data_IF_876740839109
#
_entry.id   IF_876740839109
#
_cell.length_a   1.000
_cell.length_b   1.000
_cell.length_c   1.000
_cell.angle_alpha   90.00
_cell.angle_beta   90.00
_cell.angle_gamma   90.00
#
_symmetry.space_group_name_H-M   'P 1'
#
loop_
_entity.id
_entity.type
_entity.pdbx_description
1 polymer ?
#
# COMPACT_ATOMS: atom_id res chain seq x y z
N UNK A 1 10.58 1.88 -12.26
CA UNK A 1 8.82 2.38 -11.65
C UNK A 1 8.93 3.64 -10.36
N UNK A 2 8.46 4.01 -9.88
CA UNK A 2 7.89 4.88 -8.74
C UNK A 2 6.87 4.42 -8.38
N UNK A 3 6.06 3.90 -7.06
CA UNK A 3 5.05 4.00 -6.69
C UNK A 3 5.00 4.87 -5.70
N UNK A 4 3.73 5.98 -5.95
CA UNK A 4 3.27 7.00 -4.61
C UNK A 4 2.29 6.57 -3.66
N UNK A 5 2.42 6.00 -2.66
CA UNK A 5 1.36 5.17 -1.84
C UNK A 5 1.28 6.16 -0.44
N UNK A 6 -0.35 5.96 -0.39
CA UNK A 6 -0.85 6.97 0.85
C UNK A 6 -1.17 5.48 1.80
N UNK A 7 0.05 5.87 3.06
CA UNK A 7 0.43 4.53 3.94
C UNK A 7 -1.02 4.24 4.96
N UNK A 8 -1.78 5.62 4.88
CA UNK A 8 -2.68 5.83 5.64
C UNK A 8 -4.22 5.30 4.99
N UNK A 9 -4.09 5.19 3.59
CA UNK A 9 -5.12 4.24 2.80
C UNK A 9 -5.23 3.14 2.84
N UNK A 10 -4.39 2.56 3.28
CA UNK A 10 -4.44 1.03 3.99
C UNK A 10 -5.50 0.56 4.40
N UNK A 11 -6.26 -0.58 4.01
CA UNK A 11 -7.67 -0.95 4.46
C UNK A 11 -6.80 -1.65 5.45
N UNK A 12 -7.51 -1.42 7.08
CA UNK A 12 -7.22 -2.15 8.11
C UNK A 12 -8.97 -2.47 9.27
N UNK A 13 -8.50 -3.54 10.14
CA UNK A 13 -9.58 -3.86 10.33
C UNK A 13 -9.81 -2.57 11.77
N UNK A 14 -11.01 -2.74 12.70
CA UNK A 14 -11.90 -1.69 13.06
C UNK A 14 -10.65 -2.12 14.68
N UNK A 15 -10.04 -3.02 14.83
CA UNK A 15 -9.47 -3.69 16.08
C UNK A 15 -8.53 -2.57 16.26
N UNK A 16 -7.25 -2.92 14.79
CA UNK A 16 -6.11 -2.48 14.27
C UNK A 16 -6.34 -0.43 14.58
N UNK A 17 -7.43 0.00 13.85
CA UNK A 17 -7.69 1.40 13.73
C UNK A 17 -7.75 2.11 15.29
N UNK A 18 -7.69 1.53 15.99
CA UNK A 18 -7.71 1.99 17.74
C UNK A 18 -6.59 1.72 18.43
N UNK A 19 -5.04 1.76 17.74
CA UNK A 19 -3.92 1.57 18.11
C UNK A 19 -3.37 2.93 17.41
N UNK A 20 -2.28 3.37 17.99
CA UNK A 20 -1.36 4.06 17.86
C UNK A 20 -1.17 4.06 16.15
N UNK A 21 -0.58 5.17 15.34
CA UNK A 21 -0.37 5.36 13.81
C UNK A 21 0.93 4.70 13.03
N UNK A 22 1.39 4.73 14.37
CA UNK A 22 2.91 4.19 13.82
C UNK A 22 2.72 2.41 14.08
N UNK A 23 2.12 1.88 15.14
CA UNK A 23 1.40 0.72 15.09
C UNK A 23 0.58 0.02 13.92
N UNK A 24 -0.28 0.92 13.91
CA UNK A 24 -1.25 0.78 12.38
C UNK A 24 -0.68 0.65 11.02
N UNK A 25 0.09 1.63 11.06
CA UNK A 25 0.95 1.33 9.53
C UNK A 25 2.44 0.25 9.67
N UNK A 26 2.66 -0.08 10.42
CA UNK A 26 3.08 -1.43 10.87
C UNK A 26 2.90 -2.57 10.48
N UNK A 27 1.68 -2.98 10.80
CA UNK A 27 1.03 -3.61 10.40
C UNK A 27 0.10 -4.04 9.60
N UNK A 28 0.06 -3.15 9.24
CA UNK A 28 -0.78 -3.28 7.11
C UNK A 28 0.65 -3.02 6.03
N UNK A 29 1.62 -2.40 7.03
CA UNK A 29 2.60 -2.45 5.75
C UNK A 29 3.87 -3.43 5.86
N UNK A 30 4.17 -4.53 6.45
CA UNK A 30 5.01 -5.03 6.90
C UNK A 30 4.42 -6.35 7.99
N UNK A 31 3.55 -6.86 8.26
CA UNK A 31 2.83 -7.38 8.98
C UNK A 31 2.65 -8.70 8.15
N UNK A 32 2.62 -8.70 6.93
CA UNK A 32 2.36 -10.38 6.59
C UNK A 32 1.02 -11.19 6.63
N UNK A 33 1.03 -12.15 5.97
CA UNK A 33 -0.02 -12.95 6.03
C UNK A 33 -1.53 -12.62 5.62
N UNK A 34 -1.70 -11.40 5.31
CA UNK A 34 -3.19 -11.12 4.68
C UNK A 34 -3.98 -11.83 3.44
N UNK A 35 -3.18 -12.46 2.77
CA UNK A 35 -3.71 -13.37 1.59
C UNK A 35 -4.79 -12.09 1.06
N UNK A 36 -4.43 -10.88 0.33
CA UNK A 36 -4.68 -9.78 0.24
C UNK A 36 -4.37 -9.76 -1.53
N UNK A 37 -5.16 -9.39 -2.19
CA UNK A 37 -4.67 -9.08 -3.71
C UNK A 37 -4.14 -7.43 -3.69
N UNK A 38 -2.81 -7.50 -4.11
CA UNK A 38 -2.19 -5.75 -4.34
C UNK A 38 -1.91 -6.31 -5.91
N UNK A 39 -2.68 -5.25 -6.75
CA UNK A 39 -2.40 -5.29 -8.39
C UNK A 39 -2.61 -3.37 -8.69
N UNK A 40 -1.98 -3.18 -9.83
CA UNK A 40 -2.23 -2.42 -10.75
C UNK A 40 -3.34 -2.06 -11.63
N UNK A 41 -4.18 -0.92 -11.95
CA UNK A 41 -4.75 -0.26 -13.36
C UNK A 41 -4.91 0.50 -13.65
N UNK A 42 -4.55 0.85 -14.91
CA UNK A 42 -4.86 1.97 -15.71
C UNK A 42 -5.89 2.47 -14.75
N UNK A 43 -5.80 4.11 -14.91
CA UNK A 43 -7.07 5.14 -14.25
C UNK A 43 -8.04 5.02 -14.96
N UNK A 44 -8.39 4.43 -16.08
CA UNK A 44 -9.68 4.45 -16.87
C UNK A 44 -10.25 3.22 -16.42
N UNK A 45 -9.77 2.28 -15.69
CA UNK A 45 -10.30 1.09 -15.30
C UNK A 45 -11.21 0.87 -13.80
N UNK A 46 -11.07 2.57 -13.55
CA UNK A 46 -11.14 2.36 -12.41
C UNK A 46 -12.43 1.78 -11.62
N UNK A 47 -13.53 2.49 -12.77
CA UNK A 47 -15.25 2.17 -12.19
C UNK A 47 -15.04 0.69 -12.91
N UNK A 48 -14.78 -0.32 -13.64
CA UNK A 48 -14.85 -1.27 -13.79
C UNK A 48 -14.31 -2.54 -12.75
N UNK A 49 -13.13 -1.89 -12.37
CA UNK A 49 -12.22 -2.40 -11.04
C UNK A 49 -13.19 -2.59 -9.74
N UNK A 50 -13.90 -1.30 -9.85
CA UNK A 50 -14.97 -1.15 -8.27
C UNK A 50 -15.74 -2.08 -8.42
N UNK A 51 -16.64 -2.02 -9.77
CA UNK A 51 -17.61 -2.62 -10.15
C UNK A 51 -17.34 -4.19 -9.86
N UNK A 52 -15.84 -4.97 -10.62
CA UNK A 52 -15.66 -6.10 -10.17
C UNK A 52 -15.47 -6.85 -8.76
N UNK A 53 -15.01 -5.52 -7.67
CA UNK A 53 -15.02 -5.78 -6.33
C UNK A 53 -16.83 -5.93 -5.58
N UNK A 54 -17.41 -4.71 -5.83
CA UNK A 54 -18.74 -5.27 -5.78
C UNK A 54 -19.59 -6.43 -5.98
N UNK A 55 -19.42 -7.04 -7.07
CA UNK A 55 -19.75 -8.07 -7.84
C UNK A 55 -19.22 -9.34 -7.42
N UNK A 56 -18.18 -8.98 -6.47
CA UNK A 56 -17.38 -10.16 -5.76
C UNK A 56 -17.74 -10.22 -4.34
N UNK A 57 -18.17 -8.97 -3.67
CA UNK A 57 -18.57 -8.74 -2.27
C UNK A 57 -16.80 -8.49 -1.78
N UNK A 58 -15.84 -7.78 -2.22
CA UNK A 58 -14.83 -7.52 -2.11
C UNK A 58 -14.42 -6.30 -2.19
N UNK A 59 -14.27 -5.67 -0.80
CA UNK A 59 -13.44 -3.87 -1.24
C UNK A 59 -12.98 -3.89 -1.55
N UNK A 60 -12.50 -3.21 -2.73
CA UNK A 60 -11.23 -2.98 -3.39
C UNK A 60 -10.62 -1.07 -2.72
N UNK A 61 -9.56 -1.02 -2.81
CA UNK A 61 -9.40 0.14 -2.19
C UNK A 61 -7.94 0.51 -2.80
N UNK A 62 -7.98 2.08 -3.61
CA UNK A 62 -6.98 2.80 -4.09
C UNK A 62 -5.79 3.16 -2.85
N UNK A 63 -4.91 2.56 -2.72
CA UNK A 63 -4.01 3.38 -1.69
C UNK A 63 -2.80 4.05 -2.42
N UNK A 64 -2.74 4.23 -3.62
CA UNK A 64 -1.69 5.26 -4.62
C UNK A 64 -1.35 5.14 -6.11
N UNK A 65 -0.07 4.92 -6.77
CA UNK A 65 -0.33 5.37 -8.15
C UNK A 65 1.16 4.76 -8.44
N UNK A 66 1.41 4.12 -9.83
CA UNK A 66 2.88 4.12 -10.34
C UNK A 66 2.92 4.97 -11.13
N UNK A 67 4.16 5.67 -11.20
CA UNK A 67 4.85 6.34 -12.13
C UNK A 67 5.80 5.78 -12.92
N UNK A 68 6.11 5.96 -14.39
CA UNK A 68 7.13 5.45 -14.93
C UNK A 68 8.51 6.32 -14.57
N UNK A 69 9.64 5.96 -14.50
CA UNK A 69 11.01 6.32 -14.35
C UNK A 69 11.07 7.52 -15.41
N UNK A 70 11.67 8.82 -14.96
CA UNK A 70 11.40 10.09 -15.70
C UNK A 70 12.83 9.84 -16.60
N UNK A 71 14.14 9.46 -15.73
CA UNK A 71 15.63 8.85 -16.77
C UNK A 71 15.88 7.76 -16.49
N UNK A 72 16.95 7.23 -17.12
CA UNK A 72 17.25 5.86 -16.84
C UNK A 72 18.02 5.74 -15.82
N UNK A 73 18.46 6.69 -15.04
CA UNK A 73 19.09 6.77 -13.98
C UNK A 73 18.41 6.76 -12.62
N UNK A 74 17.12 6.65 -12.70
CA UNK A 74 16.30 6.52 -11.77
C UNK A 74 16.07 4.93 -11.38
N UNK A 75 16.10 4.48 -10.18
CA UNK A 75 16.05 3.30 -9.21
C UNK A 75 14.26 3.16 -9.23
N UNK A 76 13.65 2.29 -9.30
CA UNK A 76 12.78 1.57 -9.02
C UNK A 76 12.35 2.16 -7.09
N UNK A 77 11.43 2.97 -6.67
CA UNK A 77 11.39 3.38 -5.33
C UNK A 77 9.76 3.65 -4.80
N UNK A 78 9.98 3.41 -3.67
CA UNK A 78 7.75 3.69 -3.00
C UNK A 78 8.48 5.18 -2.42
N UNK A 79 7.61 5.63 -2.51
CA UNK A 79 7.38 7.32 -2.13
C UNK A 79 6.15 7.56 -1.20
N UNK A 80 6.61 6.51 0.29
CA UNK A 80 4.96 6.92 1.27
C UNK A 80 4.80 8.35 1.57
N UNK A 81 3.23 8.56 2.03
CA UNK A 81 2.91 9.37 2.30
C UNK A 81 2.08 9.25 3.36
N UNK A 82 1.42 9.90 4.13
CA UNK A 82 0.26 10.14 5.40
C UNK A 82 -0.89 10.47 4.25
N UNK A 83 -1.99 10.75 5.60
CA UNK A 83 -3.47 11.05 4.86
C UNK A 83 -3.55 12.33 4.30
N UNK A 84 -2.39 13.39 5.11
CA UNK A 84 -2.26 14.61 4.66
C UNK A 84 -1.72 15.17 3.65
N UNK A 85 -1.09 13.92 2.62
CA UNK A 85 0.12 13.90 1.88
C UNK A 85 1.66 14.12 2.02
N UNK A 86 2.17 14.11 3.37
CA UNK A 86 3.30 14.49 3.67
C UNK A 86 3.72 13.35 3.32
N UNK A 87 5.38 13.43 3.31
CA UNK A 87 6.27 12.55 3.05
C UNK A 87 6.45 11.52 4.64
N UNK A 88 6.61 10.24 4.29
CA UNK A 88 6.94 9.53 5.23
C UNK A 88 8.17 9.04 5.02
N UNK A 89 9.14 9.13 6.45
CA UNK A 89 10.33 7.87 6.44
C UNK A 89 9.81 6.81 7.10
N UNK A 90 10.04 5.76 6.59
CA UNK A 90 9.34 4.63 7.34
C UNK A 90 10.94 3.58 7.02
N UNK A 91 11.01 2.86 8.12
CA UNK A 91 11.88 1.39 8.51
C UNK A 91 11.05 0.14 8.60
N UNK A 92 10.90 -0.46 7.46
CA UNK A 92 10.00 -1.39 7.60
C UNK A 92 10.63 -2.81 7.73
N UNK A 93 10.55 -3.38 7.65
CA UNK A 93 10.76 -5.29 7.60
C UNK A 93 10.03 -6.08 7.51
N UNK A 94 10.33 -6.71 6.14
CA UNK A 94 8.92 -7.68 5.77
C UNK A 94 9.65 -8.68 6.64
N UNK A 95 9.12 -10.27 6.43
CA UNK A 95 9.47 -10.82 6.75
C UNK A 95 10.61 -11.94 6.18
N UNK A 96 10.87 -12.99 6.60
CA UNK A 96 12.33 -12.98 5.89
C UNK A 96 12.78 -14.42 6.84
N UNK A 97 12.44 -16.01 5.70
CA UNK A 97 13.19 -17.08 6.52
C UNK A 97 13.87 -17.51 7.73
N UNK A 98 15.34 -16.63 6.91
CA UNK A 98 16.54 -16.99 7.31
C UNK A 98 16.93 -15.95 8.15
N UNK A 99 16.43 -14.98 8.44
CA UNK A 99 17.02 -13.83 8.92
C UNK A 99 17.34 -14.05 10.28
N UNK A 100 19.08 -14.02 9.96
CA UNK A 100 19.59 -14.04 11.53
C UNK A 100 20.06 -12.54 12.22
N UNK A 101 20.15 -12.62 13.58
CA UNK A 101 20.33 -11.70 14.07
C UNK A 101 21.51 -11.25 14.28
#
# INVERSE_FOLDING_TARGET
MRADIDADAVPRSAALATLPPDVQRRCTLAGGDDYELCFTAPAAARAAVEAAGASSGVRVTRVGTIHALSSPSEQPAIAWRDAAGTPLTLTLHGFDHFHAD
#
